data_IF_907060779924
#
_entry.id   IF_907060779924
#
_cell.length_a   1.000
_cell.length_b   1.000
_cell.length_c   1.000
_cell.angle_alpha   90.00
_cell.angle_beta   90.00
_cell.angle_gamma   90.00
#
_symmetry.space_group_name_H-M   'P 1'
#
loop_
_entity.id
_entity.type
_entity.pdbx_description
1 polymer ?
#
# COMPACT_ATOMS: atom_id res chain seq x y z
N UNK A 1 61.55 -4.29 7.56
CA UNK A 1 60.69 -4.43 8.61
C UNK A 1 59.52 -4.12 8.44
N UNK A 2 58.13 -4.82 7.65
CA UNK A 2 57.24 -4.14 7.16
C UNK A 2 56.32 -3.83 8.01
N UNK A 3 55.51 -3.13 8.83
CA UNK A 3 54.78 -2.91 9.75
C UNK A 3 53.59 -3.03 9.44
N UNK A 4 52.82 -4.17 9.90
CA UNK A 4 51.06 -4.43 9.67
C UNK A 4 50.08 -3.50 10.91
N UNK A 5 49.31 -2.95 9.68
CA UNK A 5 48.26 -2.13 10.34
C UNK A 5 47.69 -3.23 10.52
N UNK A 6 47.27 -2.80 11.96
CA UNK A 6 45.83 -3.85 12.73
C UNK A 6 44.59 -2.81 12.16
N UNK A 7 43.52 -3.61 11.96
CA UNK A 7 42.16 -2.85 11.24
C UNK A 7 41.50 -3.16 12.63
N UNK A 8 40.91 -1.98 13.43
CA UNK A 8 39.86 -2.38 14.54
C UNK A 8 38.69 -2.80 13.76
N UNK A 9 38.43 -3.55 14.56
CA UNK A 9 36.90 -4.12 13.96
C UNK A 9 35.67 -3.25 15.01
N UNK A 10 35.06 -2.51 13.67
CA UNK A 10 33.81 -1.31 14.14
C UNK A 10 32.51 -2.46 14.85
N UNK A 11 32.38 -1.62 16.31
CA UNK A 11 31.90 -2.46 17.17
C UNK A 11 30.46 -2.31 16.87
N UNK A 12 29.76 -3.43 16.80
CA UNK A 12 28.40 -3.65 16.43
C UNK A 12 27.33 -3.16 17.23
N UNK A 13 27.54 -1.95 17.79
CA UNK A 13 25.96 -1.35 18.13
C UNK A 13 25.08 -1.87 19.05
N UNK A 14 25.09 -2.72 19.97
CA UNK A 14 23.75 -3.50 20.73
C UNK A 14 23.11 -2.53 20.47
N UNK A 15 21.86 -3.16 20.06
CA UNK A 15 20.46 -2.91 20.21
C UNK A 15 20.13 -2.97 21.28
N UNK A 16 19.34 -1.57 22.12
CA UNK A 16 18.88 -2.02 22.74
C UNK A 16 17.53 -2.41 23.25
N UNK A 17 17.26 -3.30 23.77
CA UNK A 17 15.89 -4.12 24.00
C UNK A 17 15.29 -2.97 24.40
N UNK A 18 14.11 -2.76 23.49
CA UNK A 18 13.21 -1.56 24.06
C UNK A 18 11.86 -2.78 24.88
N UNK A 19 11.53 -1.58 25.95
CA UNK A 19 10.71 -2.28 26.91
C UNK A 19 9.42 -2.07 26.61
N UNK A 20 9.07 -2.55 25.65
CA UNK A 20 6.93 -2.62 25.03
C UNK A 20 6.19 -2.74 26.60
N UNK A 21 5.46 -1.34 26.29
CA UNK A 21 4.47 -1.50 26.80
C UNK A 21 3.44 -2.54 27.41
N UNK A 22 2.47 -3.46 28.11
CA UNK A 22 1.78 -4.36 28.19
C UNK A 22 0.84 -4.17 26.90
N UNK A 23 0.72 -5.39 26.16
CA UNK A 23 -0.16 -5.67 24.84
C UNK A 23 0.85 -4.95 23.63
N UNK A 24 1.95 -4.85 23.38
CA UNK A 24 3.39 -5.34 22.64
C UNK A 24 2.79 -4.31 21.99
N UNK A 25 3.62 -4.10 20.60
CA UNK A 25 3.32 -2.59 19.51
C UNK A 25 3.03 -3.35 18.15
N UNK A 26 2.43 -2.56 17.58
CA UNK A 26 2.10 -2.34 16.59
C UNK A 26 2.51 -1.22 15.79
N UNK A 27 2.74 -1.39 14.32
CA UNK A 27 3.65 -0.25 13.33
C UNK A 27 3.65 -0.42 12.48
N UNK A 28 4.48 0.17 11.52
CA UNK A 28 4.84 0.15 9.95
C UNK A 28 5.88 0.20 9.41
N UNK A 29 6.66 -0.89 8.89
CA UNK A 29 8.20 -0.33 8.29
C UNK A 29 8.11 1.30 7.71
N UNK A 30 9.39 2.37 8.22
CA UNK A 30 9.31 3.16 7.36
C UNK A 30 9.41 3.40 6.04
N UNK A 31 10.16 2.37 5.43
CA UNK A 31 10.25 2.00 3.68
C UNK A 31 8.39 2.07 3.35
N UNK A 32 7.47 1.15 4.12
CA UNK A 32 6.21 1.64 3.46
C UNK A 32 5.74 2.93 3.78
N UNK A 33 6.12 3.39 4.80
CA UNK A 33 4.89 4.76 5.40
C UNK A 33 5.98 5.52 4.23
N UNK A 34 6.74 5.83 3.71
CA UNK A 34 7.41 6.56 3.07
C UNK A 34 7.13 6.39 1.40
N UNK A 35 6.66 5.20 0.98
CA UNK A 35 6.22 4.55 -0.34
C UNK A 35 5.00 5.49 -0.84
N UNK A 36 5.06 6.13 -2.20
CA UNK A 36 3.85 6.57 -2.87
C UNK A 36 2.88 6.08 -2.61
N UNK A 37 2.26 4.67 -2.68
CA UNK A 37 1.03 3.72 -2.64
C UNK A 37 0.67 4.01 -1.38
N UNK A 38 1.61 4.07 0.07
CA UNK A 38 0.68 4.83 1.04
C UNK A 38 0.22 6.00 1.38
N UNK A 39 1.33 6.75 0.73
CA UNK A 39 0.88 8.55 0.99
C UNK A 39 -0.45 8.62 0.09
N UNK A 40 -0.95 7.95 -0.92
CA UNK A 40 -2.19 7.65 -1.81
C UNK A 40 -3.44 7.13 -1.12
N UNK A 41 -3.33 6.42 0.20
CA UNK A 41 -4.72 6.05 0.96
C UNK A 41 -5.26 6.90 1.63
N UNK A 42 -6.68 6.43 1.41
CA UNK A 42 -7.48 7.32 1.99
C UNK A 42 -7.83 6.99 3.94
N UNK A 43 -7.80 8.36 4.43
CA UNK A 43 -7.80 8.19 6.11
C UNK A 43 -8.53 6.61 6.57
N UNK A 44 -9.04 6.29 6.18
CA UNK A 44 -9.94 5.04 6.31
C UNK A 44 -9.16 4.01 5.82
N UNK A 45 -8.26 3.82 4.92
CA UNK A 45 -7.55 2.54 4.28
C UNK A 45 -6.23 3.00 5.50
N UNK A 46 -6.11 3.98 6.00
CA UNK A 46 -4.82 3.78 6.77
C UNK A 46 -5.10 3.61 8.09
N UNK A 47 -6.36 4.03 8.80
CA UNK A 47 -7.02 3.74 9.76
C UNK A 47 -7.07 1.50 9.65
N UNK A 48 -7.86 1.62 8.73
CA UNK A 48 -7.77 -0.29 8.54
C UNK A 48 -6.14 -1.28 8.73
N UNK A 49 -5.04 -0.45 7.76
CA UNK A 49 -4.07 -1.01 7.89
C UNK A 49 -3.19 -0.79 9.29
N UNK A 50 -3.53 -0.15 10.29
CA UNK A 50 -3.05 -0.15 11.17
C UNK A 50 -4.17 -1.21 12.50
N UNK A 51 -4.83 -1.12 11.92
CA UNK A 51 -5.95 -2.36 12.86
C UNK A 51 -5.35 -3.21 12.70
N UNK A 52 -4.83 -4.06 11.13
CA UNK A 52 -4.40 -4.86 11.00
C UNK A 52 -2.38 -5.01 11.68
N UNK A 53 -1.81 -3.99 11.00
CA UNK A 53 -1.01 -3.72 12.37
C UNK A 53 -0.69 -4.02 13.80
N UNK A 54 -1.83 -4.14 14.48
CA UNK A 54 -2.18 -3.96 15.66
C UNK A 54 -2.82 -5.33 15.60
N UNK A 55 -3.46 -6.21 14.56
CA UNK A 55 -3.42 -7.62 14.95
C UNK A 55 -2.62 -8.28 14.95
N UNK A 56 -1.19 -8.15 14.25
CA UNK A 56 -0.18 -9.11 13.66
C UNK A 56 0.51 -9.01 15.56
N UNK A 57 0.94 -10.58 15.58
CA UNK A 57 1.48 -10.70 17.42
C UNK A 57 3.22 -11.14 16.89
N UNK A 58 3.80 -11.35 15.39
CA UNK A 58 4.50 -11.88 14.98
C UNK A 58 4.73 -13.07 14.31
N UNK A 59 3.47 -13.78 14.45
CA UNK A 59 3.40 -15.02 13.61
C UNK A 59 2.02 -15.47 13.46
N UNK A 60 1.52 -14.48 13.30
CA UNK A 60 -0.06 -14.86 12.61
C UNK A 60 -0.82 -13.56 11.09
N UNK A 61 0.67 -13.75 10.59
CA UNK A 61 0.37 -12.68 9.37
C UNK A 61 -0.12 -13.90 8.18
N UNK A 62 -1.87 -13.55 8.17
CA UNK A 62 -2.27 -14.38 7.10
C UNK A 62 -3.61 -14.84 8.40
N UNK A 63 -4.24 -14.43 9.19
CA UNK A 63 -4.75 -14.33 9.86
C UNK A 63 -5.68 -13.43 10.67
N UNK A 64 -5.09 -12.03 9.45
CA UNK A 64 -5.49 -11.38 10.36
C UNK A 64 -6.96 -10.84 9.62
N UNK A 65 -8.12 -10.24 10.51
CA UNK A 65 -9.74 -10.21 10.26
C UNK A 65 -9.93 -8.82 10.05
N UNK A 66 -11.06 -8.68 9.15
CA UNK A 66 -11.74 -7.25 8.98
C UNK A 66 -13.51 -7.47 9.24
N UNK A 67 -13.57 -8.14 10.11
CA UNK A 67 -14.96 -8.68 10.81
C UNK A 67 -15.37 -7.26 11.19
N UNK A 68 -16.43 -7.56 11.26
CA UNK A 68 -17.11 -5.99 11.84
C UNK A 68 -17.19 -5.98 13.02
N UNK A 69 -17.38 -6.87 13.59
CA UNK A 69 -17.63 -7.31 15.16
C UNK A 69 -16.74 -6.77 15.86
N UNK A 70 -15.72 -6.92 15.85
CA UNK A 70 -14.40 -6.69 16.25
C UNK A 70 -14.06 -5.25 15.55
N UNK A 71 -13.61 -4.74 14.67
CA UNK A 71 -14.10 -3.25 14.23
C UNK A 71 -14.67 -2.52 14.58
N UNK A 72 -16.10 -2.55 14.91
CA UNK A 72 -17.28 -2.15 15.85
C UNK A 72 -16.59 -1.26 17.32
N UNK A 73 -15.77 -2.53 17.85
CA UNK A 73 -14.99 -2.31 19.59
C UNK A 73 -14.45 -1.57 19.02
N UNK A 74 -13.50 -1.13 17.91
CA UNK A 74 -12.10 0.30 17.52
C UNK A 74 -12.80 1.27 16.86
N UNK A 75 -14.33 1.41 17.28
CA UNK A 75 -15.21 2.84 16.36
C UNK A 75 -15.24 2.92 15.26
N UNK A 76 -15.62 1.23 14.51
CA UNK A 76 -15.96 1.56 13.00
C UNK A 76 -17.41 1.08 13.03
N UNK A 77 -18.14 1.98 12.10
CA UNK A 77 -19.50 2.29 11.91
C UNK A 77 -20.18 1.86 11.09
N UNK A 78 -19.59 1.24 9.87
CA UNK A 78 -19.79 1.07 8.30
C UNK A 78 -19.34 0.27 8.09
N UNK A 79 -19.80 -1.13 7.42
CA UNK A 79 -19.71 -2.22 6.74
C UNK A 79 -19.17 -1.66 5.44
N UNK A 80 -19.68 -1.14 4.75
CA UNK A 80 -19.69 -0.35 3.75
C UNK A 80 -17.95 0.64 3.90
N UNK A 81 -18.05 1.15 4.75
CA UNK A 81 -16.65 2.07 4.88
C UNK A 81 -15.39 0.65 4.99
N UNK A 82 -15.76 -0.01 5.69
CA UNK A 82 -14.42 -1.02 5.88
C UNK A 82 -14.46 -2.25 4.58
N UNK A 83 -15.39 -2.00 3.62
CA UNK A 83 -15.20 -2.60 2.74
C UNK A 83 -14.52 -1.78 1.50
N UNK A 84 -14.99 -0.49 1.40
CA UNK A 84 -13.87 0.22 0.72
C UNK A 84 -12.74 0.92 0.98
N UNK A 85 -12.62 1.22 1.80
CA UNK A 85 -11.26 0.90 2.67
C UNK A 85 -9.97 -0.57 2.15
N UNK A 86 -10.98 -1.54 2.60
CA UNK A 86 -10.57 -2.85 2.45
C UNK A 86 -9.74 -3.11 0.80
N UNK A 87 -10.84 -2.88 -0.49
CA UNK A 87 -10.52 -2.19 -1.45
C UNK A 87 -8.87 -1.55 -1.82
N UNK A 88 -9.22 -0.55 -1.25
CA UNK A 88 -8.37 -0.25 -1.81
C UNK A 88 -6.72 -0.39 -0.76
N UNK A 89 -6.80 -1.35 0.02
CA UNK A 89 -5.69 -1.96 0.65
C UNK A 89 -5.35 -2.74 -0.32
N UNK A 90 -6.05 -3.76 -0.99
CA UNK A 90 -5.56 -4.86 -1.57
C UNK A 90 -5.20 -4.20 -3.35
N UNK A 91 -6.02 -2.90 -3.46
CA UNK A 91 -5.38 -2.19 -4.90
C UNK A 91 -4.02 -1.59 -5.32
N UNK A 92 -3.82 -1.34 -3.67
CA UNK A 92 -2.78 -0.70 -3.69
C UNK A 92 -1.12 -2.05 -2.94
N UNK A 93 -1.95 -2.81 -3.07
CA UNK A 93 -1.11 -4.42 -2.53
C UNK A 93 0.03 -3.92 -1.50
N UNK A 94 -1.22 -3.72 -0.34
CA UNK A 94 -0.68 -3.06 1.26
C UNK A 94 -1.05 -4.48 1.92
N UNK A 95 -2.31 -5.05 1.20
CA UNK A 95 -2.93 -6.16 2.38
C UNK A 95 -3.18 -7.16 1.31
N UNK A 96 -3.26 -8.21 1.39
CA UNK A 96 -3.62 -9.36 0.40
C UNK A 96 -4.88 -10.38 1.36
N UNK A 97 -5.82 -10.61 0.30
CA UNK A 97 -6.67 -11.83 1.14
C UNK A 97 -5.79 -13.24 1.11
N UNK A 98 -5.75 -13.54 2.34
CA UNK A 98 -5.37 -15.13 2.21
C UNK A 98 -6.11 -16.35 2.23
N UNK A 99 -7.55 -15.89 2.99
CA UNK A 99 -8.77 -16.96 2.85
C UNK A 99 -9.98 -16.09 2.16
N UNK A 100 -10.35 -16.87 1.40
CA UNK A 100 -12.39 -15.92 1.38
C UNK A 100 -13.56 -16.10 2.25
N UNK A 101 -13.82 -15.62 2.51
CA UNK A 101 -15.24 -14.89 3.02
C UNK A 101 -16.30 -16.08 2.56
N UNK A 102 -17.12 -17.14 3.72
CA UNK A 102 -17.90 -17.56 3.30
C UNK A 102 -19.15 -16.85 3.83
N UNK A 103 -20.32 -16.47 3.37
CA UNK A 103 -21.22 -16.38 3.56
C UNK A 103 -22.85 -17.46 3.80
N UNK A 104 -22.40 -18.77 4.94
CA UNK A 104 -23.04 -19.90 4.74
C UNK A 104 -23.88 -19.84 6.19
N UNK A 105 -25.09 -20.43 6.15
CA UNK A 105 -25.50 -21.00 7.37
C UNK A 105 -25.87 -22.66 7.57
N UNK A 106 -25.17 -23.82 8.14
CA UNK A 106 -24.36 -23.23 9.02
C UNK A 106 -23.02 -23.25 7.95
N UNK A 107 -21.97 -23.29 8.40
CA UNK A 107 -20.50 -23.18 8.47
C UNK A 107 -19.95 -21.68 7.71
N UNK A 108 -20.07 -20.56 7.77
CA UNK A 108 -19.98 -19.23 7.40
C UNK A 108 -18.50 -18.90 8.39
N UNK A 109 -17.65 -18.63 7.27
CA UNK A 109 -16.16 -18.09 7.59
C UNK A 109 -15.99 -16.63 7.06
N UNK A 110 -15.51 -16.01 8.02
CA UNK A 110 -14.79 -14.72 7.37
C UNK A 110 -13.36 -14.61 6.55
N UNK A 111 -13.46 -13.64 5.74
CA UNK A 111 -12.14 -13.50 4.90
C UNK A 111 -10.78 -13.15 6.28
N UNK A 112 -9.91 -13.46 5.46
CA UNK A 112 -8.70 -13.56 6.07
C UNK A 112 -7.57 -12.78 5.52
N UNK A 113 -6.62 -11.80 5.87
CA UNK A 113 -5.95 -11.20 5.59
C UNK A 113 -4.41 -11.23 5.54
N UNK A 114 -3.28 -10.65 5.23
CA UNK A 114 -2.10 -10.32 5.63
C UNK A 114 -1.08 -9.30 5.04
N UNK A 115 -0.46 -8.83 5.98
CA UNK A 115 0.18 -7.57 5.06
C UNK A 115 1.48 -7.99 4.42
N UNK A 116 1.76 -7.02 3.18
CA UNK A 116 3.15 -7.66 1.80
C UNK A 116 3.95 -7.92 2.02
N UNK A 117 4.41 -6.74 2.73
CA UNK A 117 6.03 -6.68 3.30
C UNK A 117 6.23 -7.15 4.48
N UNK A 118 5.44 -8.69 4.97
CA UNK A 118 5.87 -9.36 5.85
C UNK A 118 5.76 -10.99 5.10
N UNK A 119 6.25 -12.01 5.69
CA UNK A 119 6.23 -13.52 5.32
C UNK A 119 4.47 -13.60 5.49
N UNK A 120 4.01 -14.54 4.98
CA UNK A 120 3.14 -15.32 5.21
C UNK A 120 3.07 -16.51 6.14
N UNK A 121 2.43 -16.64 7.23
CA UNK A 121 2.59 -17.26 8.25
C UNK A 121 2.10 -18.80 7.80
N UNK A 122 2.46 -19.72 8.56
CA UNK A 122 1.41 -21.39 8.07
C UNK A 122 -0.14 -21.10 9.24
N UNK A 123 -0.26 -20.33 9.81
CA UNK A 123 -1.69 -20.04 10.68
C UNK A 123 -2.56 -21.24 10.74
N UNK A 124 -1.74 -22.31 11.44
CA UNK A 124 -2.67 -23.32 11.53
C UNK A 124 -4.27 -23.54 12.19
N UNK A 125 -4.75 -24.42 11.35
CA UNK A 125 -6.22 -24.16 11.39
C UNK A 125 -7.57 -22.98 10.50
N UNK A 126 -6.73 -22.26 10.06
CA UNK A 126 -6.99 -21.47 9.16
C UNK A 126 -7.19 -21.79 7.99
N UNK A 127 -7.16 -22.64 7.68
CA UNK A 127 -7.23 -23.34 6.09
C UNK A 127 -7.40 -21.73 5.01
N UNK A 128 -5.87 -21.34 5.42
CA UNK A 128 -5.47 -20.28 4.17
C UNK A 128 -5.38 -21.15 2.92
N UNK A 129 -6.16 -20.33 2.03
CA UNK A 129 -6.13 -19.98 0.25
C UNK A 129 -4.21 -19.90 -0.42
N UNK A 130 -3.73 -18.98 0.50
CA UNK A 130 -2.01 -18.89 0.46
C UNK A 130 -1.50 -19.45 1.08
N UNK A 131 -0.40 -20.34 0.53
CA UNK A 131 0.33 -21.10 1.05
C UNK A 131 1.33 -20.15 2.42
N UNK A 132 2.48 -20.63 3.11
CA UNK A 132 3.21 -19.85 3.88
C UNK A 132 4.07 -19.41 3.13
N UNK A 133 5.13 -18.16 3.38
CA UNK A 133 6.06 -17.94 2.65
C UNK A 133 6.85 -17.52 3.48
N UNK A 134 8.41 -17.82 2.77
CA UNK A 134 9.64 -17.74 3.77
C UNK A 134 9.86 -15.83 3.80
N UNK A 135 9.63 -15.72 2.59
CA UNK A 135 9.92 -13.96 2.10
C UNK A 135 8.84 -12.90 1.96
N UNK A 136 8.48 -12.42 1.73
CA UNK A 136 7.75 -11.17 2.01
C UNK A 136 6.98 -11.18 0.66
N UNK A 137 5.93 -10.78 0.18
CA UNK A 137 5.02 -11.05 -1.00
C UNK A 137 5.88 -9.40 -2.02
N UNK A 138 6.00 -8.65 -1.27
CA UNK A 138 6.30 -7.54 -1.91
C UNK A 138 7.78 -6.29 -1.22
N UNK A 139 8.15 -6.23 -1.87
CA UNK A 139 9.37 -5.68 -1.28
C UNK A 139 9.46 -3.88 -2.16
N UNK A 140 9.64 -3.03 -0.98
CA UNK A 140 8.69 -1.83 -0.95
C UNK A 140 10.53 -0.92 -1.31
N UNK A 141 11.70 -1.42 -0.92
CA UNK A 141 13.34 -0.68 -1.13
C UNK A 141 13.57 -0.65 -2.57
N UNK A 142 13.15 -0.85 -3.64
CA UNK A 142 13.15 -0.59 -4.98
C UNK A 142 12.17 -0.37 -5.40
N UNK A 143 10.71 -0.52 -5.40
CA UNK A 143 9.80 0.24 -5.95
C UNK A 143 9.59 1.60 -6.05
N UNK A 144 10.57 2.59 -6.82
CA UNK A 144 11.17 3.55 -7.06
C UNK A 144 10.68 3.84 -8.67
N UNK A 145 9.21 4.09 -8.60
CA UNK A 145 8.53 4.95 -10.19
C UNK A 145 7.75 4.11 -10.96
N UNK A 146 6.37 3.58 -10.85
CA UNK A 146 5.71 3.96 -11.51
C UNK A 146 5.39 5.18 -11.83
N UNK A 147 6.22 5.68 -12.59
CA UNK A 147 6.46 7.55 -13.14
C UNK A 147 5.15 7.26 -14.37
N UNK A 148 3.69 7.99 -13.65
CA UNK A 148 2.82 7.79 -15.35
C UNK A 148 3.78 9.05 -16.37
N UNK A 149 3.66 7.60 -17.49
CA UNK A 149 4.75 8.74 -18.24
C UNK A 149 4.00 10.21 -18.77
N UNK A 150 4.48 10.79 -19.19
CA UNK A 150 3.71 12.17 -19.42
C UNK A 150 2.42 11.92 -20.68
N UNK A 151 1.01 11.90 -19.50
CA UNK A 151 -0.03 12.05 -20.76
C UNK A 151 0.06 12.73 -21.46
N UNK A 152 0.02 12.07 -23.04
CA UNK A 152 0.20 12.76 -24.16
C UNK A 152 -0.63 14.14 -23.99
N UNK A 153 -0.39 15.48 -23.64
CA UNK A 153 -0.99 16.78 -23.63
C UNK A 153 -1.70 16.60 -24.96
N UNK A 154 -3.04 16.92 -24.83
CA UNK A 154 -3.45 17.15 -25.82
C UNK A 154 -3.36 18.51 -26.57
N UNK A 155 -2.65 17.97 -28.05
CA UNK A 155 -2.28 19.22 -28.94
C UNK A 155 -2.98 20.39 -28.58
N UNK A 156 -1.90 21.45 -28.50
CA UNK A 156 -2.71 22.97 -28.71
C UNK A 156 -3.62 22.44 -29.71
N UNK A 157 -5.04 22.92 -29.97
CA UNK A 157 -5.73 23.52 -31.14
C UNK A 157 -5.33 24.40 -31.86
N UNK A 158 -4.39 24.20 -33.30
CA UNK A 158 -3.93 24.87 -33.79
C UNK A 158 -5.40 25.93 -34.38
N UNK A 159 -5.11 27.16 -34.10
CA UNK A 159 -6.20 28.27 -33.56
C UNK A 159 -5.49 28.35 -35.97
N UNK A 160 -6.19 28.36 -36.50
CA UNK A 160 -6.40 28.29 -38.24
C UNK A 160 -6.40 30.33 -37.65
N UNK A 161 -5.16 30.56 -38.14
CA UNK A 161 -5.06 32.25 -38.56
C UNK A 161 -6.01 32.66 -38.80
N UNK A 162 -6.66 34.11 -38.50
CA UNK A 162 -7.87 34.81 -39.08
C UNK A 162 -7.52 35.11 -40.87
N UNK A 163 -7.84 34.30 -41.73
CA UNK A 163 -7.85 34.79 -43.02
C UNK A 163 -8.04 36.32 -43.35
N UNK A 164 -7.46 36.67 -43.97
CA UNK A 164 -7.62 38.16 -44.13
C UNK A 164 -8.13 38.24 -45.39
N UNK A 165 -9.89 38.74 -46.00
CA UNK A 165 -9.89 38.59 -47.36
C UNK A 165 -8.65 39.59 -48.53
N UNK A 166 -9.04 38.86 -49.74
CA UNK A 166 -8.28 39.53 -50.69
C UNK A 166 -9.21 40.40 -51.73
N UNK A 167 -8.66 41.24 -52.49
CA UNK A 167 -9.55 41.39 -53.49
C UNK A 167 -9.25 40.37 -54.66
N UNK A 168 -9.98 40.67 -56.13
CA UNK A 168 -9.45 40.01 -57.02
C UNK A 168 -8.31 39.73 -57.78
N UNK A 169 -7.31 41.31 -57.11
CA UNK A 169 -5.69 41.07 -57.45
C UNK A 169 -5.24 40.83 -56.73
N UNK A 170 -5.37 40.17 -56.00
CA UNK A 170 -4.46 39.85 -54.63
C UNK A 170 -4.27 40.37 -53.51
N UNK A 171 -4.79 41.60 -53.49
CA UNK A 171 -4.62 42.61 -52.63
C UNK A 171 -5.07 42.33 -50.98
N UNK A 172 -4.72 42.86 -49.71
CA UNK A 172 -5.50 43.03 -48.65
C UNK A 172 -6.52 44.18 -48.66
N UNK A 173 -8.08 43.63 -48.22
CA UNK A 173 -8.82 44.99 -47.98
C UNK A 173 -8.36 45.65 -46.72
N UNK A 174 -7.91 46.92 -46.74
CA UNK A 174 -7.73 48.07 -45.76
C UNK A 174 -9.13 47.99 -45.13
N UNK A 175 -9.59 47.72 -43.60
CA UNK A 175 -10.95 48.64 -43.25
C UNK A 175 -11.02 50.57 -43.39
N UNK A 176 -11.95 50.59 -43.84
CA UNK A 176 -12.38 52.50 -43.85
C UNK A 176 -12.98 52.47 -42.30
#
# INVERSE_FOLDING_TARGET
MKQASTTEPAMRRRKRKEDFPPGGFGGLPKVVWKHPDYQQLSGNAVKLLMDFACQYDGSNNGDLSAAYSDLKKRGWRSKGTIAKALEQLIDAEMVIRTREGKFLNPGGTCALYALTWKSIDDCEGKNLEVKSTITPRRKFSGDQSKNPGPKAGQRPVQTEGRVRPRDAMGRFLSDQ
#
